data_IF_180807410291
#
_entry.id   IF_180807410291
#
_cell.length_a   1.000
_cell.length_b   1.000
_cell.length_c   1.000
_cell.angle_alpha   90.00
_cell.angle_beta   90.00
_cell.angle_gamma   90.00
#
_symmetry.space_group_name_H-M   'P 1'
#
loop_
_entity.id
_entity.type
_entity.pdbx_description
1 polymer ?
#
# COMPACT_ATOMS: atom_id res chain seq x y z
N UNK A 1 4.10 -20.66 -8.40
CA UNK A 1 4.01 -19.90 -7.76
C UNK A 1 5.07 -19.16 -6.94
N UNK A 2 5.43 -18.09 -7.23
CA UNK A 2 6.68 -17.34 -6.29
C UNK A 2 6.43 -16.24 -5.23
N UNK A 3 7.20 -15.90 -4.50
CA UNK A 3 7.54 -15.05 -3.47
C UNK A 3 7.06 -14.00 -3.98
N UNK A 4 7.04 -13.53 -5.01
CA UNK A 4 7.51 -12.14 -5.55
C UNK A 4 5.98 -11.61 -6.45
N UNK A 5 5.16 -12.39 -6.24
CA UNK A 5 3.65 -11.63 -6.39
C UNK A 5 3.16 -10.97 -5.44
N UNK A 6 1.80 -10.51 -5.64
CA UNK A 6 0.99 -9.40 -5.25
C UNK A 6 -0.32 -10.41 -4.63
N UNK A 7 -0.32 -11.86 -4.84
CA UNK A 7 -1.31 -12.43 -4.53
C UNK A 7 -2.25 -12.82 -2.97
N UNK A 8 -0.67 -12.15 -2.52
CA UNK A 8 -0.69 -11.91 -1.06
C UNK A 8 -1.88 -10.97 -0.09
N UNK A 9 -2.00 -9.99 -1.02
CA UNK A 9 -3.16 -8.78 -1.18
C UNK A 9 -4.65 -8.56 -1.52
N UNK A 10 -4.74 -10.34 -2.24
CA UNK A 10 -6.38 -11.01 -2.51
C UNK A 10 -7.45 -10.50 -1.10
N UNK A 11 -8.66 -10.13 -1.18
CA UNK A 11 -9.26 -9.73 -0.26
C UNK A 11 -9.59 -8.41 0.62
N UNK A 12 -10.09 -8.98 1.56
CA UNK A 12 -10.19 -7.50 2.40
C UNK A 12 -9.94 -7.52 3.97
N UNK A 13 -9.29 -6.30 3.94
CA UNK A 13 -8.46 -6.09 4.94
C UNK A 13 -8.45 -4.61 6.27
N UNK A 14 -8.20 -4.87 7.40
CA UNK A 14 -8.63 -3.78 8.06
C UNK A 14 -7.33 -3.28 8.40
N UNK A 15 -7.19 -1.63 8.39
CA UNK A 15 -5.76 -1.29 8.34
C UNK A 15 -6.07 0.01 9.70
N UNK A 16 -4.83 0.27 10.34
CA UNK A 16 -4.40 0.48 11.37
C UNK A 16 -2.90 0.96 11.24
N UNK A 17 -2.75 2.40 11.99
CA UNK A 17 -1.38 3.23 11.85
C UNK A 17 -1.47 4.11 12.52
N UNK A 18 -0.09 5.08 12.48
CA UNK A 18 0.16 6.04 13.76
C UNK A 18 1.18 6.81 13.09
N UNK A 19 1.05 8.21 12.45
CA UNK A 19 1.45 8.92 12.18
C UNK A 19 2.69 9.00 13.07
N UNK A 20 3.98 9.45 12.78
CA UNK A 20 4.88 9.49 13.52
C UNK A 20 5.20 10.56 14.01
N UNK A 21 4.43 11.86 14.14
CA UNK A 21 4.29 13.24 14.81
C UNK A 21 2.90 12.91 15.85
N UNK A 22 2.27 11.54 16.16
CA UNK A 22 1.30 11.21 16.81
C UNK A 22 1.44 10.77 18.17
N UNK A 23 0.84 11.19 19.12
CA UNK A 23 1.23 9.77 20.11
C UNK A 23 -0.19 9.00 20.58
N UNK A 24 -0.76 8.63 19.35
CA UNK A 24 -2.06 7.29 19.46
C UNK A 24 -1.79 7.26 18.14
N UNK A 25 -2.91 6.25 18.00
CA UNK A 25 -3.19 5.87 16.21
C UNK A 25 -4.54 6.52 15.70
N UNK A 26 -4.05 7.49 14.59
CA UNK A 26 -4.99 8.54 14.61
C UNK A 26 -4.94 7.69 12.95
N UNK A 27 -4.66 6.68 12.37
CA UNK A 27 -5.02 6.32 11.46
C UNK A 27 -5.96 4.83 11.19
N UNK A 28 -6.95 5.05 10.69
CA UNK A 28 -7.84 3.80 10.36
C UNK A 28 -8.59 3.31 9.12
N UNK A 29 -8.75 2.25 8.91
CA UNK A 29 -9.53 2.04 6.86
C UNK A 29 -9.52 0.64 6.87
N UNK A 30 -10.02 0.56 5.82
CA UNK A 30 -10.49 -0.76 5.48
C UNK A 30 -9.72 -0.94 3.49
N UNK A 31 -9.25 -1.93 3.29
CA UNK A 31 -9.21 -2.14 2.02
C UNK A 31 -9.55 -3.33 1.03
N UNK A 32 -10.41 -3.50 -0.19
CA UNK A 32 -10.44 -4.56 -0.83
C UNK A 32 -9.69 -5.06 -1.68
N UNK A 33 -8.81 -6.13 -1.97
CA UNK A 33 -8.33 -6.18 -3.29
C UNK A 33 -8.97 -7.06 -3.81
N UNK A 34 -9.30 -6.89 -5.52
CA UNK A 34 -9.59 -7.92 -5.93
C UNK A 34 -9.17 -8.42 -7.47
N UNK A 35 -9.23 -9.66 -8.45
CA UNK A 35 -8.16 -9.27 -9.34
C UNK A 35 -9.80 -8.76 -10.47
N UNK A 36 -8.87 -8.43 -11.72
CA UNK A 36 -9.73 -8.03 -13.05
C UNK A 36 -9.12 -8.28 -14.38
N UNK A 37 -9.79 -8.69 -15.13
CA UNK A 37 -9.69 -9.19 -16.32
C UNK A 37 -8.77 -10.49 -16.62
N UNK A 38 -9.58 -11.05 -15.87
CA UNK A 38 -8.57 -12.60 -16.32
C UNK A 38 -7.54 -12.72 -15.38
N UNK A 39 -7.60 -11.34 -13.74
CA UNK A 39 -5.79 -11.95 -13.65
C UNK A 39 -4.91 -10.79 -13.84
N UNK A 40 -5.14 -10.09 -15.23
CA UNK A 40 -4.38 -9.39 -15.53
C UNK A 40 -3.94 -7.86 -14.84
N UNK A 41 -4.72 -7.64 -14.24
CA UNK A 41 -4.96 -6.28 -13.37
C UNK A 41 -5.54 -6.75 -11.91
N UNK A 42 -4.79 -5.91 -10.98
CA UNK A 42 -5.41 -6.57 -9.58
C UNK A 42 -5.99 -4.83 -9.34
N UNK A 43 -6.71 -4.74 -8.62
CA UNK A 43 -7.33 -3.55 -7.66
C UNK A 43 -7.59 -3.45 -6.38
N UNK A 44 -7.03 -2.23 -5.99
CA UNK A 44 -7.34 -2.05 -4.42
C UNK A 44 -8.36 -0.91 -4.06
N UNK A 45 -9.43 -1.28 -3.43
CA UNK A 45 -10.30 -0.11 -2.96
C UNK A 45 -10.09 -0.12 -1.69
N UNK A 46 -9.39 1.30 -1.41
CA UNK A 46 -9.30 1.87 -0.16
C UNK A 46 -9.90 2.98 0.62
N UNK A 47 -10.09 2.92 1.64
CA UNK A 47 -11.01 3.85 2.73
C UNK A 47 -9.75 4.48 4.02
N UNK A 48 -9.60 5.50 4.09
CA UNK A 48 -8.46 5.65 4.97
C UNK A 48 -9.73 6.80 5.64
N UNK A 49 -9.23 7.20 7.02
CA UNK A 49 -9.50 7.67 8.12
C UNK A 49 -8.04 8.43 8.70
N UNK A 50 -7.87 9.48 8.16
CA UNK A 50 -6.28 10.07 8.52
C UNK A 50 -6.64 11.42 9.29
N UNK A 51 -6.67 11.03 11.39
CA UNK A 51 -7.23 12.15 12.27
C UNK A 51 -8.69 12.19 11.78
N UNK A 52 -8.80 13.32 11.22
CA UNK A 52 -10.56 13.81 10.39
C UNK A 52 -10.94 14.09 9.09
N UNK A 53 -9.66 13.70 8.29
CA UNK A 53 -9.98 13.47 6.91
C UNK A 53 -9.78 12.27 6.83
N UNK A 54 -11.36 12.07 5.71
CA UNK A 54 -11.63 10.77 4.63
C UNK A 54 -10.51 10.81 3.33
N UNK A 55 -10.04 9.78 3.21
CA UNK A 55 -9.56 9.41 1.94
C UNK A 55 -10.23 7.83 1.67
N UNK A 56 -10.44 8.63 0.44
CA UNK A 56 -10.94 7.02 -0.62
C UNK A 56 -9.99 6.96 -1.76
N UNK A 57 -9.72 5.76 -2.18
CA UNK A 57 -8.57 5.76 -3.36
C UNK A 57 -8.90 4.26 -3.81
N UNK A 58 -8.57 4.46 -5.11
CA UNK A 58 -8.42 3.23 -6.09
C UNK A 58 -7.22 3.26 -6.45
N UNK A 59 -6.59 1.90 -6.47
CA UNK A 59 -5.17 1.75 -7.03
C UNK A 59 -5.58 0.67 -8.27
N UNK A 60 -4.62 0.67 -9.44
CA UNK A 60 -5.08 -0.63 -9.92
C UNK A 60 -3.24 -1.27 -10.21
N UNK A 61 -2.82 -2.38 -10.43
CA UNK A 61 -1.77 -2.20 -10.40
C UNK A 61 -1.55 -3.73 -11.39
N UNK A 62 -1.06 -3.41 -12.23
CA UNK A 62 -0.38 -4.69 -13.65
C UNK A 62 1.30 -4.66 -13.20
N UNK A 63 1.54 -5.93 -14.09
CA UNK A 63 3.05 -6.16 -14.13
C UNK A 63 3.44 -5.12 -14.42
N UNK A 64 5.13 -4.77 -14.37
CA UNK A 64 5.69 -3.37 -15.29
C UNK A 64 6.68 -4.58 -16.64
N UNK A 65 7.26 -4.30 -17.70
CA UNK A 65 7.35 -4.18 -18.65
C UNK A 65 8.89 -5.31 -18.36
N UNK A 66 9.61 -4.62 -16.91
CA UNK A 66 11.13 -5.75 -16.92
C UNK A 66 11.10 -7.00 -15.92
N UNK A 67 9.71 -7.05 -15.63
CA UNK A 67 8.95 -8.39 -14.91
C UNK A 67 10.24 -8.48 -13.80
N UNK A 68 10.14 -7.16 -13.18
CA UNK A 68 10.78 -7.58 -12.18
C UNK A 68 10.05 -6.33 -10.67
N UNK A 69 8.62 -6.38 -10.79
CA UNK A 69 8.05 -5.69 -10.30
C UNK A 69 6.54 -5.46 -11.29
N UNK A 70 5.59 -4.58 -10.32
CA UNK A 70 4.56 -3.96 -11.10
C UNK A 70 4.27 -2.25 -10.61
N UNK A 71 3.61 -1.78 -11.72
CA UNK A 71 3.37 -0.44 -12.09
C UNK A 71 1.87 -0.49 -11.83
N UNK A 72 1.62 0.95 -10.89
CA UNK A 72 0.31 1.32 -10.05
C UNK A 72 -0.04 2.69 -11.18
N UNK A 73 -1.46 2.68 -10.98
CA UNK A 73 -2.26 4.19 -11.02
C UNK A 73 -3.38 4.11 -9.56
N UNK A 74 -2.89 5.34 -8.85
CA UNK A 74 -3.75 5.67 -7.77
C UNK A 74 -4.43 6.89 -8.01
N UNK A 75 -5.64 6.43 -8.18
CA UNK A 75 -6.93 7.51 -8.06
C UNK A 75 -7.53 7.77 -7.11
N UNK A 76 -7.89 9.29 -6.69
CA UNK A 76 -7.79 9.68 -5.47
C UNK A 76 -9.22 10.65 -5.27
N UNK A 77 -10.09 10.81 -6.55
CA UNK A 77 -11.01 11.69 -6.86
C UNK A 77 -11.26 12.53 -8.03
N UNK A 78 -10.18 13.27 -8.02
CA UNK A 78 -9.67 14.36 -8.73
C UNK A 78 -8.11 14.55 -9.26
N UNK A 79 -8.12 15.00 -10.21
CA UNK A 79 -6.94 15.10 -10.46
C UNK A 79 -6.33 13.60 -11.67
N UNK A 80 -5.25 13.68 -12.11
CA UNK A 80 -4.38 12.86 -12.70
C UNK A 80 -3.82 11.95 -12.33
N UNK A 81 -4.04 10.55 -12.26
CA UNK A 81 -3.76 9.25 -11.73
C UNK A 81 -2.34 9.45 -11.20
N UNK A 82 -1.68 9.10 -9.81
CA UNK A 82 -0.48 9.22 -9.43
C UNK A 82 0.10 7.68 -9.63
N UNK A 83 1.80 7.91 -9.96
CA UNK A 83 2.12 6.76 -10.46
C UNK A 83 3.07 6.20 -8.95
N UNK A 84 2.40 4.95 -9.22
CA UNK A 84 3.34 4.38 -7.98
C UNK A 84 4.11 2.69 -8.23
N UNK A 85 4.80 2.23 -7.64
CA UNK A 85 5.54 1.33 -7.68
C UNK A 85 5.24 -0.04 -6.60
N UNK A 86 5.07 -1.15 -7.14
CA UNK A 86 4.87 -2.45 -6.12
C UNK A 86 6.00 -3.61 -6.48
N UNK A 87 6.58 -4.23 -5.16
CA UNK A 87 7.44 -5.29 -5.73
C UNK A 87 6.99 -6.08 -4.13
N UNK A 88 7.18 -7.66 -4.48
CA UNK A 88 7.56 -8.52 -3.20
C UNK A 88 8.67 -9.46 -3.78
N UNK A 89 9.13 -9.98 -2.09
CA UNK A 89 10.57 -10.40 -2.33
C UNK A 89 10.58 -11.53 -0.76
N UNK A 90 9.55 -13.08 -1.41
CA UNK A 90 9.52 -13.51 0.09
C UNK A 90 8.73 -12.99 0.99
N UNK A 91 8.55 -12.93 2.65
CA UNK A 91 7.97 -11.93 3.33
C UNK A 91 8.30 -10.77 2.99
N UNK A 92 8.79 -9.86 2.23
CA UNK A 92 8.77 -8.38 2.23
C UNK A 92 8.41 -7.84 1.24
N UNK A 93 7.22 -6.84 1.67
CA UNK A 93 6.51 -6.40 0.27
C UNK A 93 6.61 -4.74 0.50
N UNK A 94 6.83 -4.24 -1.02
CA UNK A 94 7.51 -2.53 -1.00
C UNK A 94 6.62 -2.07 -2.01
N UNK A 95 5.92 -0.97 -1.72
CA UNK A 95 5.24 0.24 -2.03
C UNK A 95 5.51 1.77 -2.03
N UNK A 96 5.85 1.87 -3.67
CA UNK A 96 6.61 3.44 -3.46
C UNK A 96 6.13 4.48 -4.52
N UNK A 97 6.11 5.37 -4.22
CA UNK A 97 5.37 6.68 -4.69
C UNK A 97 5.39 7.89 -4.40
N UNK A 98 5.36 8.88 -4.63
CA UNK A 98 5.48 10.16 -4.44
C UNK A 98 6.46 10.78 -3.56
N UNK A 99 7.91 10.37 -3.31
CA UNK A 99 8.83 10.66 -2.72
C UNK A 99 8.38 9.61 -1.18
N UNK A 100 7.66 8.67 -1.66
CA UNK A 100 8.01 7.74 0.04
C UNK A 100 7.70 6.12 -0.51
N UNK A 101 8.50 5.47 0.61
CA UNK A 101 8.87 4.06 0.23
C UNK A 101 7.90 3.18 1.49
N UNK A 102 6.59 2.29 1.45
CA UNK A 102 6.39 1.67 1.81
C UNK A 102 7.35 0.20 2.40
N UNK A 103 7.57 -0.11 3.37
CA UNK A 103 8.28 -1.38 3.71
C UNK A 103 7.73 -2.45 4.56
N UNK A 104 7.10 -3.43 4.00
CA UNK A 104 5.93 -4.36 4.79
C UNK A 104 6.87 -5.72 5.03
N UNK A 105 6.29 -6.43 6.25
CA UNK A 105 6.67 -7.48 6.17
C UNK A 105 5.55 -8.59 6.56
N UNK A 106 5.40 -9.37 5.79
CA UNK A 106 4.06 -10.64 5.89
C UNK A 106 4.25 -11.57 6.74
N UNK A 107 3.27 -11.48 7.55
CA UNK A 107 3.15 -12.72 8.53
C UNK A 107 3.18 -14.04 7.81
N UNK A 108 3.51 -14.82 8.83
CA UNK A 108 3.68 -16.43 7.99
C UNK A 108 2.74 -17.27 7.52
N UNK A 109 1.21 -16.73 7.56
CA UNK A 109 0.19 -16.86 7.94
C UNK A 109 -0.75 -16.41 6.52
N UNK A 110 -0.39 -15.01 6.22
CA UNK A 110 -0.88 -14.08 5.30
C UNK A 110 -1.62 -13.36 5.58
N UNK A 111 -1.90 -13.33 7.36
CA UNK A 111 -2.76 -12.75 7.77
C UNK A 111 -2.34 -11.56 8.14
N UNK A 112 -1.31 -10.84 8.08
CA UNK A 112 -1.40 -9.34 8.71
C UNK A 112 0.05 -9.00 8.31
N UNK A 113 0.38 -7.45 7.74
CA UNK A 113 1.23 -6.82 6.63
C UNK A 113 1.42 -5.44 7.47
N UNK A 114 2.89 -5.44 8.39
CA UNK A 114 2.79 -4.68 9.37
C UNK A 114 5.01 -3.81 8.64
N UNK A 115 4.32 -2.77 8.19
CA UNK A 115 5.36 -1.81 7.87
C UNK A 115 5.27 -0.23 8.55
N UNK A 116 6.49 0.47 7.83
CA UNK A 116 6.07 2.35 7.82
C UNK A 116 6.50 2.54 6.56
N UNK A 117 5.50 3.47 6.20
CA UNK A 117 6.06 4.61 5.03
C UNK A 117 7.04 5.40 5.63
N UNK A 118 8.62 5.67 4.97
CA UNK A 118 9.27 6.50 5.09
C UNK A 118 9.99 7.37 3.74
N UNK A 119 10.68 8.44 4.01
CA UNK A 119 10.77 9.16 2.92
C UNK A 119 12.35 8.77 2.41
N UNK A 120 12.13 9.09 0.87
CA UNK A 120 13.20 8.55 0.05
C UNK A 120 14.60 9.08 0.55
N UNK A 121 16.11 8.45 0.31
CA UNK A 121 16.67 9.80 0.52
C UNK A 121 16.70 10.80 0.08
N UNK A 122 16.35 11.26 -0.35
CA UNK A 122 16.39 12.48 -1.19
C UNK A 122 14.93 13.55 -1.20
N UNK A 123 14.50 13.15 -0.36
CA UNK A 123 13.39 13.54 0.49
C UNK A 123 13.22 13.82 1.46
N UNK A 124 13.98 14.53 2.30
CA UNK A 124 14.39 15.22 3.72
C UNK A 124 12.97 15.97 4.29
N UNK A 125 12.11 16.67 2.85
CA UNK A 125 11.29 17.67 3.20
C UNK A 125 10.00 17.31 3.69
N UNK A 126 9.96 15.54 3.02
CA UNK A 126 9.16 15.21 3.82
C UNK A 126 8.95 13.90 5.28
N UNK A 127 9.78 14.23 5.90
CA UNK A 127 10.07 13.38 7.46
C UNK A 127 8.70 13.69 7.88
N UNK A 128 7.87 14.55 8.69
CA UNK A 128 6.39 14.73 8.95
C UNK A 128 5.50 14.03 8.60
N UNK A 129 5.59 13.02 7.32
CA UNK A 129 4.71 12.05 6.38
C UNK A 129 4.90 10.68 6.62
N UNK A 130 6.30 10.60 7.61
CA UNK A 130 6.46 9.46 7.74
C UNK A 130 5.20 8.85 8.67
N UNK A 131 4.76 7.49 8.17
CA UNK A 131 3.65 6.72 9.76
C UNK A 131 3.64 5.18 9.09
N UNK A 132 3.53 4.60 10.65
CA UNK A 132 3.37 3.28 10.36
C UNK A 132 2.15 2.42 10.12
N UNK A 133 1.75 1.56 9.73
CA UNK A 133 0.60 0.96 8.72
C UNK A 133 0.59 -0.22 9.21
N UNK A 134 -0.78 -0.73 9.31
CA UNK A 134 -0.30 -2.34 10.04
C UNK A 134 -2.51 -2.62 8.98
N UNK A 135 -2.02 -3.85 8.30
CA UNK A 135 -3.10 -4.30 7.81
C UNK A 135 -3.57 -6.25 7.93
N UNK A 136 -4.33 -6.18 8.58
CA UNK A 136 -4.91 -7.54 9.06
C UNK A 136 -6.52 -7.81 8.47
N UNK A 137 -6.34 -9.18 7.68
CA UNK A 137 -7.07 -9.79 7.08
C UNK A 137 -8.78 -10.13 8.11
N UNK A 138 -9.35 -9.20 7.30
CA UNK A 138 -11.37 -9.63 7.93
C UNK A 138 -11.50 -11.04 7.53
#
# INVERSE_FOLDING_TARGET
>A
MTGNDLDVLLGAWELTGRSHTADHDDITGTLTATRLLDGGLLQLDGRMLVGNTEIHSLELIWPDDTGSGFAAHVYSGSGAPLNYRWSRRGDTIVHAGLGMTYTGAISTDGATITGTWLPDPDRPDMAEAAYDATMRRI
#
